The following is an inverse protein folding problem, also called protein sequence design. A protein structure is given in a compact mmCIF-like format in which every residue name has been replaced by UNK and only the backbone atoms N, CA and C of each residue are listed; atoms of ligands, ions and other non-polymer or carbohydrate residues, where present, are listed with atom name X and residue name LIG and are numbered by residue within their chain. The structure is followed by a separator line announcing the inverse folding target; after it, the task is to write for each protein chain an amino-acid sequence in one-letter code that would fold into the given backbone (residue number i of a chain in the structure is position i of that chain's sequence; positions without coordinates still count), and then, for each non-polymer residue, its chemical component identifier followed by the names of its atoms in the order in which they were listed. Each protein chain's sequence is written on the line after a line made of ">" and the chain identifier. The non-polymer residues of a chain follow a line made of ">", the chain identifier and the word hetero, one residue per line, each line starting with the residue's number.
data_IF_188935355659
#
_entry.id   IF_188935355659
#
_cell.length_a   1.000
_cell.length_b   1.000
_cell.length_c   1.000
_cell.angle_alpha   90.00
_cell.angle_beta   90.00
_cell.angle_gamma   90.00
#
_symmetry.space_group_name_H-M   'P 1'
#
loop_
_entity.id
_entity.type
_entity.pdbx_description
1 polymer ?
#
# COMPACT_ATOMS: atom_id res chain seq x y z
N UNK A 1 35.58 7.29 0.72
CA UNK A 1 35.48 8.83 0.42
C UNK A 1 33.74 8.71 1.20
N UNK A 2 33.35 9.41 2.20
CA UNK A 2 32.27 10.00 3.26
C UNK A 2 31.20 10.06 2.23
N UNK A 3 30.55 9.53 1.66
CA UNK A 3 29.65 9.42 0.79
C UNK A 3 28.39 10.72 1.63
N UNK A 4 28.35 12.32 1.51
CA UNK A 4 27.61 12.70 2.05
C UNK A 4 25.90 12.43 1.65
N UNK A 5 25.10 12.14 2.54
CA UNK A 5 24.11 12.20 2.23
C UNK A 5 23.27 13.23 1.47
N UNK A 6 22.71 12.96 0.42
CA UNK A 6 21.61 13.82 -0.15
C UNK A 6 20.58 13.73 -0.28
N UNK A 7 19.75 14.76 0.37
CA UNK A 7 18.68 15.33 0.12
C UNK A 7 18.02 15.17 -1.21
N UNK A 8 17.33 14.39 -1.87
CA UNK A 8 16.67 14.39 -3.31
C UNK A 8 15.97 15.82 -3.08
N UNK A 9 15.71 16.52 -4.41
CA UNK A 9 15.11 17.78 -4.42
C UNK A 9 13.42 17.64 -3.90
N UNK A 10 13.00 18.31 -3.10
CA UNK A 10 11.51 18.44 -2.95
C UNK A 10 10.39 19.36 -3.41
N UNK A 11 9.44 18.36 -3.82
CA UNK A 11 8.27 19.25 -4.60
C UNK A 11 8.70 19.98 -6.24
N UNK A 12 9.65 18.81 -6.78
CA UNK A 12 9.71 19.13 -7.91
C UNK A 12 9.38 18.12 -8.88
N UNK A 13 9.20 16.83 -8.33
CA UNK A 13 8.25 15.61 -8.95
C UNK A 13 7.07 16.45 -10.03
N UNK A 14 7.21 15.72 -11.21
CA UNK A 14 6.10 16.22 -12.53
C UNK A 14 6.00 15.10 -13.13
N UNK A 15 4.27 14.16 -13.77
CA UNK A 15 4.25 12.94 -14.64
C UNK A 15 5.17 13.20 -15.68
N UNK A 16 5.63 11.50 -15.32
CA UNK A 16 6.17 10.84 -16.61
C UNK A 16 5.37 10.38 -18.08
N UNK A 17 5.57 10.29 -18.75
CA UNK A 17 4.84 9.45 -20.04
C UNK A 17 4.40 7.61 -19.28
N UNK A 18 3.32 8.04 -19.40
CA UNK A 18 2.77 6.24 -19.17
C UNK A 18 3.02 5.37 -20.14
N UNK A 19 3.53 4.45 -20.08
CA UNK A 19 3.29 3.32 -21.52
C UNK A 19 2.03 3.00 -21.53
N UNK A 20 2.31 1.61 -22.68
CA UNK A 20 0.85 0.55 -22.99
C UNK A 20 0.54 0.37 -22.04
N UNK A 21 -0.50 -0.44 -21.29
CA UNK A 21 -1.09 -1.17 -20.70
C UNK A 21 -0.40 -2.56 -20.75
N UNK A 22 0.17 -3.20 -20.21
CA UNK A 22 1.16 -4.34 -20.38
C UNK A 22 -0.12 -5.62 -20.01
N UNK A 23 0.29 -6.81 -20.73
CA UNK A 23 -0.75 -8.29 -21.62
C UNK A 23 -0.70 -8.92 -20.28
N UNK A 24 -1.96 -9.09 -20.07
CA UNK A 24 -2.08 -10.59 -19.25
C UNK A 24 -2.30 -11.89 -20.12
N UNK A 25 -1.96 -12.53 -19.82
CA UNK A 25 -2.67 -14.27 -20.19
C UNK A 25 -4.13 -14.40 -19.86
N UNK A 26 -4.66 -15.55 -21.05
CA UNK A 26 -6.27 -15.45 -21.16
C UNK A 26 -6.07 -16.40 -19.96
N UNK A 27 -5.56 -17.14 -19.82
CA UNK A 27 -5.28 -18.26 -18.54
C UNK A 27 -5.42 -18.03 -17.35
N UNK A 28 -4.51 -16.38 -17.10
CA UNK A 28 -4.83 -15.96 -15.50
C UNK A 28 -6.35 -15.70 -15.30
N UNK A 29 -6.81 -15.90 -14.75
CA UNK A 29 -8.34 -15.63 -13.63
C UNK A 29 -8.39 -14.35 -13.65
N UNK A 30 -9.36 -13.06 -14.50
CA UNK A 30 -9.45 -12.18 -14.04
C UNK A 30 -10.03 -11.72 -12.57
N UNK A 31 -10.20 -10.97 -11.98
CA UNK A 31 -11.17 -10.08 -10.70
C UNK A 31 -12.21 -9.73 -11.41
N UNK A 32 -13.36 -9.50 -10.91
CA UNK A 32 -14.74 -9.66 -12.09
C UNK A 32 -14.56 -7.87 -12.50
N UNK A 33 -14.10 -6.53 -12.04
CA UNK A 33 -13.84 -5.25 -12.02
C UNK A 33 -13.41 -5.14 -13.76
N UNK A 34 -12.66 -6.03 -14.26
CA UNK A 34 -11.37 -5.97 -15.45
C UNK A 34 -12.55 -5.76 -16.30
N UNK A 35 -12.79 -5.17 -17.40
CA UNK A 35 -13.60 -4.07 -17.98
C UNK A 35 -15.07 -3.57 -17.97
N UNK A 36 -14.91 -3.06 -16.65
CA UNK A 36 -15.90 -2.54 -15.88
C UNK A 36 -16.03 -1.40 -15.30
N UNK A 37 -16.74 -0.13 -15.27
CA UNK A 37 -16.57 0.86 -14.67
C UNK A 37 -15.57 1.15 -13.21
N UNK A 38 -16.13 0.42 -12.35
CA UNK A 38 -15.46 -0.13 -11.04
C UNK A 38 -16.01 -1.66 -10.54
N UNK A 39 -15.68 -2.21 -9.59
CA UNK A 39 -15.83 -3.11 -8.63
C UNK A 39 -17.55 -2.92 -8.13
N UNK A 40 -18.13 -4.33 -8.50
CA UNK A 40 -19.51 -4.34 -8.02
C UNK A 40 -19.12 -3.82 -5.69
N UNK A 41 -20.09 -3.90 -5.39
CA UNK A 41 -20.60 -3.81 -3.93
C UNK A 41 -19.65 -4.84 -3.23
N UNK A 42 -19.11 -5.42 -2.50
CA UNK A 42 -19.25 -6.42 -1.64
C UNK A 42 -20.31 -6.60 -0.57
N UNK A 43 -20.90 -8.23 -0.69
CA UNK A 43 -21.75 -8.69 0.17
C UNK A 43 -21.48 -9.41 1.04
N UNK A 44 -20.21 -9.54 0.90
CA UNK A 44 -19.87 -10.84 1.99
C UNK A 44 -19.75 -10.68 3.69
N UNK A 45 -18.97 -11.75 3.90
CA UNK A 45 -18.72 -11.52 5.25
C UNK A 45 -17.03 -10.59 5.47
N UNK A 46 -16.93 -9.90 6.11
CA UNK A 46 -15.55 -9.43 6.78
C UNK A 46 -14.81 -10.62 7.69
N UNK A 47 -15.15 -11.47 8.49
CA UNK A 47 -15.04 -12.98 8.80
C UNK A 47 -14.84 -14.31 7.61
N UNK A 48 -13.66 -14.34 7.72
CA UNK A 48 -13.40 -15.54 6.55
C UNK A 48 -13.50 -16.95 7.19
N UNK A 49 -13.95 -17.94 6.39
CA UNK A 49 -14.02 -19.56 6.58
C UNK A 49 -12.19 -19.84 6.05
N UNK A 50 -12.49 -20.76 6.96
CA UNK A 50 -10.67 -21.10 6.73
C UNK A 50 -10.13 -21.26 5.10
N UNK A 51 -11.18 -22.07 4.28
CA UNK A 51 -10.80 -22.24 3.23
C UNK A 51 -10.40 -21.02 2.62
N UNK A 52 -11.02 -19.69 2.22
CA UNK A 52 -11.19 -18.82 1.96
C UNK A 52 -9.90 -17.92 2.46
N UNK A 53 -9.80 -18.07 4.00
CA UNK A 53 -8.42 -17.42 4.52
C UNK A 53 -7.13 -17.68 3.71
N UNK A 54 -7.05 -19.27 3.43
CA UNK A 54 -6.09 -20.13 3.02
C UNK A 54 -5.79 -19.46 1.48
N UNK A 55 -6.98 -18.88 1.06
CA UNK A 55 -6.06 -18.66 -0.47
C UNK A 55 -5.70 -17.62 -0.40
N UNK A 56 -6.53 -16.41 0.65
CA UNK A 56 -6.18 -15.18 0.80
C UNK A 56 -4.35 -14.97 1.29
N UNK A 57 -4.60 -16.07 2.65
CA UNK A 57 -2.54 -16.47 2.50
C UNK A 57 -2.03 -16.77 1.42
N UNK A 58 -2.21 -17.71 0.51
CA UNK A 58 -1.44 -17.61 -0.85
C UNK A 58 -1.47 -16.36 -1.64
N UNK A 59 -2.40 -15.55 -1.95
CA UNK A 59 -2.44 -14.34 -2.80
C UNK A 59 -1.43 -13.16 -1.81
N UNK A 60 -1.84 -13.09 -0.99
CA UNK A 60 -1.06 -12.43 0.19
C UNK A 60 0.68 -12.42 0.30
N UNK A 61 1.23 -13.88 -0.03
CA UNK A 61 2.31 -14.03 0.15
C UNK A 61 3.08 -14.24 -1.19
N UNK A 62 2.04 -14.01 -2.47
CA UNK A 62 2.91 -13.65 -3.57
C UNK A 62 2.89 -12.54 -3.94
N UNK A 63 1.85 -11.36 -3.60
CA UNK A 63 2.35 -10.11 -3.31
C UNK A 63 3.33 -9.46 -2.73
N UNK A 64 4.01 -10.03 -1.57
CA UNK A 64 4.95 -9.64 -0.29
C UNK A 64 6.05 -10.11 -1.73
N UNK A 65 6.61 -11.36 -2.26
CA UNK A 65 7.45 -12.09 -2.46
C UNK A 65 7.21 -11.09 -3.49
N UNK A 66 6.70 -10.43 -4.47
CA UNK A 66 6.59 -9.26 -5.59
C UNK A 66 7.19 -8.33 -5.02
N UNK A 67 6.99 -7.54 -3.68
CA UNK A 67 7.56 -6.58 -3.23
C UNK A 67 8.68 -6.67 -2.98
N UNK A 68 9.69 -8.28 -2.38
CA UNK A 68 11.00 -8.03 -2.22
C UNK A 68 11.80 -8.34 -3.62
N UNK A 69 11.18 -9.12 -5.00
CA UNK A 69 11.85 -9.21 -6.54
C UNK A 69 11.62 -7.46 -6.57
N UNK A 70 10.62 -6.75 -6.58
CA UNK A 70 10.92 -5.18 -7.34
C UNK A 70 12.13 -4.66 -6.50
N UNK A 71 11.71 -4.73 -4.99
CA UNK A 71 13.09 -4.23 -4.05
C UNK A 71 14.41 -4.32 -4.72
N UNK A 72 14.46 -5.47 -5.03
CA UNK A 72 15.89 -5.54 -5.29
C UNK A 72 16.79 -4.90 -6.99
N UNK A 73 15.72 -4.16 -7.65
CA UNK A 73 15.63 -3.65 -9.14
C UNK A 73 15.51 -2.10 -8.69
N UNK A 74 15.23 -1.38 -6.86
CA UNK A 74 14.97 -0.45 -6.96
C UNK A 74 16.40 0.43 -6.75
N UNK A 75 17.10 1.29 -7.31
CA UNK A 75 18.31 1.74 -7.58
C UNK A 75 18.14 2.92 -8.46
N UNK A 76 19.05 4.01 -8.10
CA UNK A 76 18.98 5.07 -8.86
C UNK A 76 18.95 5.01 -10.07
N UNK A 77 18.77 5.83 -11.02
CA UNK A 77 18.49 5.50 -12.53
C UNK A 77 17.63 4.39 -13.26
N UNK A 78 16.88 3.65 -12.48
CA UNK A 78 15.61 2.75 -12.90
C UNK A 78 14.50 3.64 -13.01
N UNK A 79 13.61 3.23 -13.93
CA UNK A 79 11.98 4.05 -13.88
C UNK A 79 11.21 3.42 -13.10
N UNK A 80 10.25 4.02 -12.62
CA UNK A 80 8.36 3.72 -12.01
C UNK A 80 8.16 2.38 -13.30
N UNK A 81 8.24 3.01 -14.10
CA UNK A 81 7.71 2.02 -15.23
C UNK A 81 8.05 0.81 -15.52
N UNK A 82 9.91 0.78 -15.02
CA UNK A 82 10.11 -0.56 -15.31
C UNK A 82 10.30 -1.53 -14.25
N UNK A 83 9.80 -1.15 -13.17
CA UNK A 83 9.62 -1.62 -11.58
C UNK A 83 8.31 -2.29 -11.41
N UNK A 84 7.24 -1.25 -12.64
CA UNK A 84 5.90 -2.12 -12.78
C UNK A 84 5.63 -2.88 -13.77
N UNK A 85 6.57 -3.70 -14.34
CA UNK A 85 7.40 -4.19 -15.72
C UNK A 85 7.92 -5.69 -14.67
N UNK A 86 8.26 -5.18 -13.52
CA UNK A 86 8.97 -6.10 -13.00
C UNK A 86 7.88 -7.47 -12.05
N UNK A 87 7.13 -6.31 -11.29
CA UNK A 87 6.26 -6.56 -10.28
C UNK A 87 4.72 -7.59 -11.14
N UNK A 88 4.87 -6.97 -12.51
CA UNK A 88 3.48 -7.82 -13.48
C UNK A 88 3.86 -8.91 -13.90
N UNK A 89 5.31 -8.72 -14.23
CA UNK A 89 6.16 -10.66 -14.63
C UNK A 89 6.46 -11.15 -13.39
N UNK A 90 6.19 -11.18 -12.32
CA UNK A 90 6.25 -11.15 -11.30
C UNK A 90 4.97 -12.16 -10.61
N UNK A 91 4.13 -11.29 -11.26
CA UNK A 91 2.62 -11.65 -10.12
C UNK A 91 2.34 -12.77 -11.45
N UNK A 92 2.32 -12.75 -13.29
CA UNK A 92 2.44 -13.68 -13.88
C UNK A 92 2.93 -14.93 -13.88
N UNK A 93 4.05 -14.83 -13.68
CA UNK A 93 4.84 -16.44 -13.52
C UNK A 93 4.51 -17.13 -12.15
N UNK A 94 3.66 -16.39 -11.38
CA UNK A 94 2.75 -17.22 -9.81
C UNK A 94 1.23 -17.61 -10.37
N UNK A 95 0.65 -17.16 -11.86
CA UNK A 95 -0.05 -17.31 -12.22
C UNK A 95 -1.32 -16.78 -11.33
N UNK A 96 -0.61 -15.20 -10.98
CA UNK A 96 -1.77 -14.35 -10.48
C UNK A 96 -2.30 -13.22 -11.18
N UNK A 97 -3.14 -12.82 -10.97
CA UNK A 97 -3.20 -11.14 -11.54
C UNK A 97 -2.97 -9.92 -10.84
N UNK A 98 -2.31 -8.85 -11.27
CA UNK A 98 -2.10 -7.84 -11.06
C UNK A 98 -3.55 -7.03 -10.55
N UNK A 99 -3.93 -6.98 -9.45
CA UNK A 99 -4.83 -6.50 -8.76
C UNK A 99 -5.20 -4.74 -9.31
N UNK A 100 -4.71 -3.91 -9.35
CA UNK A 100 -4.34 -2.67 -9.84
C UNK A 100 -4.75 -2.35 -11.35
N UNK A 101 -4.56 -3.35 -11.83
CA UNK A 101 -4.70 -3.14 -13.50
C UNK A 101 -5.88 -3.59 -13.93
N UNK A 102 -6.52 -2.29 -14.17
CA UNK A 102 -7.82 -2.06 -14.80
C UNK A 102 -8.82 -1.53 -13.91
N UNK A 103 -8.58 -1.96 -11.97
CA UNK A 103 -8.99 -1.29 -11.11
C UNK A 103 -9.38 0.41 -11.60
N UNK A 104 -10.89 0.22 -11.42
CA UNK A 104 -11.43 1.74 -11.68
C UNK A 104 -10.65 2.62 -13.30
N UNK A 105 -10.15 1.82 -14.09
CA UNK A 105 -9.39 2.22 -15.12
C UNK A 105 -7.80 2.68 -14.32
N UNK A 106 -7.43 1.99 -13.47
CA UNK A 106 -5.78 2.06 -13.43
C UNK A 106 -5.05 1.62 -14.09
N UNK A 107 -3.67 1.87 -14.80
CA UNK A 107 -3.19 1.65 -16.03
C UNK A 107 -2.21 0.75 -15.63
N UNK A 108 -1.47 0.72 -14.57
CA UNK A 108 -0.52 -0.17 -14.19
C UNK A 108 -0.66 -1.39 -13.37
N UNK A 109 -0.28 -2.22 -12.92
CA UNK A 109 0.54 -3.42 -12.15
C UNK A 109 0.18 -3.02 -11.08
N UNK A 110 0.93 -2.09 -10.75
CA UNK A 110 1.35 -1.69 -9.21
C UNK A 110 0.97 -0.25 -8.99
N UNK A 111 1.60 0.45 -7.86
CA UNK A 111 1.44 1.42 -7.27
C UNK A 111 2.90 1.98 -7.36
N UNK A 112 3.54 3.26 -7.63
CA UNK A 112 4.81 3.62 -7.14
C UNK A 112 4.61 5.21 -6.76
N UNK A 113 5.18 4.97 -5.48
CA UNK A 113 4.94 6.60 -4.82
C UNK A 113 6.11 7.43 -4.15
N UNK A 114 6.48 8.06 -5.10
CA UNK A 114 8.35 8.39 -4.98
C UNK A 114 7.67 9.85 -3.86
N UNK A 115 8.80 10.50 -2.69
CA UNK A 115 8.86 11.37 -2.09
C UNK A 115 7.24 12.08 -1.76
N UNK A 116 6.91 13.17 -2.19
CA UNK A 116 5.70 13.73 -1.68
C UNK A 116 4.67 12.94 -1.94
N UNK A 117 4.21 11.92 -3.23
CA UNK A 117 3.13 11.14 -3.17
C UNK A 117 2.99 10.15 -2.24
N UNK A 118 1.57 10.43 -1.58
CA UNK A 118 0.64 9.72 -0.77
C UNK A 118 0.69 8.50 -0.96
N UNK A 119 0.20 8.37 -2.14
CA UNK A 119 -0.01 6.93 -2.15
C UNK A 119 -0.67 6.77 -4.04
N UNK A 120 -0.82 5.94 -4.52
CA UNK A 120 -1.69 5.65 -5.64
C UNK A 120 -0.85 6.33 -7.16
N UNK A 121 0.51 6.76 -6.86
CA UNK A 121 1.04 7.18 -7.95
C UNK A 121 1.61 6.39 -9.40
N UNK A 122 1.06 6.51 -10.24
CA UNK A 122 1.38 5.77 -11.58
C UNK A 122 2.32 5.69 -12.19
N UNK A 123 2.85 4.18 -12.53
CA UNK A 123 4.12 3.87 -13.07
C UNK A 123 4.68 4.70 -14.28
N UNK A 124 5.48 5.37 -14.44
CA UNK A 124 5.88 5.76 -16.00
C UNK A 124 7.05 6.14 -15.99
N UNK A 125 7.61 6.88 -17.02
CA UNK A 125 8.86 7.09 -17.26
C UNK A 125 10.18 8.16 -16.15
N UNK A 126 9.55 8.44 -15.09
CA UNK A 126 10.08 9.16 -14.19
C UNK A 126 10.90 7.99 -13.66
N UNK A 127 12.28 8.72 -13.70
CA UNK A 127 13.65 8.20 -13.18
C UNK A 127 13.86 8.28 -11.72
N UNK A 128 13.79 6.96 -11.35
CA UNK A 128 13.98 7.14 -9.21
C UNK A 128 16.00 7.75 -9.16
N UNK A 129 15.92 8.48 -8.35
CA UNK A 129 16.79 9.57 -7.88
C UNK A 129 17.94 9.09 -6.47
N UNK A 130 19.24 9.66 -6.59
CA UNK A 130 19.67 9.00 -5.53
C UNK A 130 19.01 10.02 -4.38
N UNK A 131 18.84 9.89 -2.67
CA UNK A 131 18.17 10.00 -1.96
C UNK A 131 16.96 10.05 -1.96
N UNK A 132 16.07 9.41 -2.63
CA UNK A 132 14.20 9.46 -3.27
C UNK A 132 14.14 8.37 -1.67
N UNK A 133 12.95 8.55 -1.03
CA UNK A 133 12.03 6.91 -1.25
C UNK A 133 11.23 7.04 -1.73
N UNK A 134 10.78 5.34 -2.07
CA UNK A 134 9.66 5.09 -2.93
C UNK A 134 8.90 3.80 -2.31
N UNK A 135 7.46 4.27 -1.99
CA UNK A 135 6.58 3.49 -1.90
C UNK A 135 6.34 2.74 -3.00
N UNK A 136 6.15 1.29 -3.21
CA UNK A 136 5.75 0.25 -4.08
C UNK A 136 4.65 -0.70 -3.54
N UNK A 137 3.62 -0.43 -4.04
CA UNK A 137 2.07 -0.75 -3.20
C UNK A 137 1.82 -2.16 -4.62
N UNK A 138 1.84 -3.74 -3.82
CA UNK A 138 1.43 -4.82 -4.99
C UNK A 138 -0.07 -5.76 -4.45
N UNK A 139 -0.38 -5.43 -5.11
CA UNK A 139 -1.74 -6.11 -4.34
C UNK A 139 -2.03 -7.50 -5.46
N UNK A 140 -1.90 -9.04 -4.86
CA UNK A 140 -2.16 -10.00 -6.11
C UNK A 140 -3.42 -10.82 -6.24
N UNK A 141 -3.88 -10.84 -7.19
CA UNK A 141 -5.42 -11.81 -7.15
C UNK A 141 -5.19 -13.10 -7.61
N UNK A 142 -5.64 -14.15 -6.86
CA UNK A 142 -4.90 -15.81 -7.03
C UNK A 142 -6.57 -16.40 -6.06
N UNK A 143 -6.63 -17.34 -6.82
CA UNK A 143 -7.36 -18.13 -6.68
C UNK A 143 -9.15 -17.44 -6.17
N UNK A 144 -9.11 -16.18 -6.96
CA UNK A 144 -10.74 -15.60 -6.57
C UNK A 144 -10.59 -14.46 -5.21
N UNK A 145 -9.38 -14.63 -4.71
CA UNK A 145 -9.36 -13.41 -3.66
C UNK A 145 -8.09 -12.85 -4.37
N UNK A 146 -7.74 -11.39 -3.07
CA UNK A 146 -7.26 -10.93 -3.10
C UNK A 146 -5.94 -10.25 -1.58
N UNK A 147 -4.50 -10.30 -2.20
CA UNK A 147 -4.15 -10.42 -1.09
C UNK A 147 -2.76 -8.74 -0.87
N UNK A 148 -2.80 -8.18 -0.36
CA UNK A 148 -2.66 -6.73 -0.24
C UNK A 148 -1.27 -6.35 0.69
N UNK A 149 -0.15 -5.52 -0.31
CA UNK A 149 1.10 -4.94 0.80
C UNK A 149 1.74 -4.15 -0.04
N UNK A 150 2.38 -3.33 0.87
CA UNK A 150 2.95 -1.97 0.24
C UNK A 150 4.03 -1.90 0.86
N UNK A 151 5.29 -1.42 0.55
CA UNK A 151 6.67 -1.10 1.25
C UNK A 151 7.48 0.02 0.57
N UNK A 152 7.67 1.32 1.83
CA UNK A 152 8.93 2.55 1.64
C UNK A 152 9.80 1.73 1.33
N UNK A 153 10.66 2.25 0.12
CA UNK A 153 12.44 1.71 -0.06
C UNK A 153 13.07 2.96 0.05
N UNK A 154 14.00 3.25 0.78
CA UNK A 154 15.15 4.22 1.07
C UNK A 154 16.45 4.11 -0.60
N UNK A 155 16.21 4.86 -1.43
CA UNK A 155 17.13 4.84 -2.72
C UNK A 155 18.22 5.29 -2.27
N UNK A 156 19.70 4.66 -2.97
CA UNK A 156 21.07 5.06 -2.19
C UNK A 156 21.02 5.50 -1.08
N UNK A 157 21.93 6.76 -0.95
CA UNK A 157 22.31 7.69 0.47
C UNK A 157 21.30 8.85 0.61
N UNK A 158 20.31 8.04 1.26
CA UNK A 158 19.21 8.84 1.64
C UNK A 158 19.35 9.68 3.16
N UNK A 159 18.66 10.96 3.54
CA UNK A 159 18.72 11.50 4.95
C UNK A 159 18.04 11.53 5.70
N UNK A 160 18.83 11.82 6.39
CA UNK A 160 18.67 11.17 7.97
C UNK A 160 16.67 11.87 8.14
N UNK A 161 16.26 12.93 7.96
CA UNK A 161 14.77 13.05 8.30
C UNK A 161 14.12 11.89 7.81
N UNK A 162 14.14 11.57 6.52
CA UNK A 162 13.40 10.99 5.69
C UNK A 162 13.69 8.91 5.92
N UNK A 163 15.26 8.94 6.00
CA UNK A 163 15.76 7.69 6.55
C UNK A 163 14.24 7.37 8.39
N UNK A 164 14.21 8.20 9.05
CA UNK A 164 13.72 8.51 10.14
C UNK A 164 12.25 8.05 10.04
N UNK A 165 11.68 8.98 9.50
CA UNK A 165 9.89 9.29 8.64
C UNK A 165 9.74 7.77 7.76
N UNK A 166 10.74 7.01 7.52
CA UNK A 166 10.77 5.55 7.02
C UNK A 166 10.00 4.59 8.18
N UNK A 167 11.33 4.27 8.94
CA UNK A 167 11.66 3.29 10.43
C UNK A 167 10.51 3.81 11.07
N UNK A 168 9.79 4.92 11.27
CA UNK A 168 8.59 5.64 12.15
C UNK A 168 7.58 5.32 11.38
N UNK A 169 7.50 5.23 10.32
CA UNK A 169 5.84 4.82 9.57
C UNK A 169 5.64 3.11 9.81
N UNK A 170 6.61 2.40 9.70
CA UNK A 170 6.28 1.40 9.55
C UNK A 170 6.39 0.61 10.83
N UNK A 171 7.26 1.64 12.02
CA UNK A 171 6.98 1.20 13.68
C UNK A 171 5.73 1.65 13.89
N UNK A 172 4.97 2.41 13.25
CA UNK A 172 3.25 2.92 13.26
C UNK A 172 3.00 1.22 12.78
N UNK A 173 2.77 1.10 12.05
CA UNK A 173 2.48 -0.09 11.53
C UNK A 173 1.93 -1.03 12.45
N UNK A 174 3.46 -1.27 13.11
CA UNK A 174 3.62 -2.22 13.61
C UNK A 174 3.24 -2.38 14.95
N UNK A 175 3.30 -1.14 15.71
CA UNK A 175 2.10 -0.83 16.68
C UNK A 175 1.18 -1.10 16.74
N UNK A 176 0.19 -0.82 15.47
CA UNK A 176 -0.91 -0.51 15.11
C UNK A 176 -1.64 -2.39 15.14
N UNK A 177 -0.70 -2.88 14.40
CA UNK A 177 -0.92 -4.18 14.48
C UNK A 177 -0.70 -4.92 15.95
N UNK A 178 -0.19 -4.59 16.54
CA UNK A 178 0.30 -5.17 18.39
C UNK A 178 -1.59 -4.50 18.98
N UNK A 179 -2.74 -3.56 18.63
CA UNK A 179 -3.08 -2.97 18.83
C UNK A 179 -5.07 -4.18 18.81
N UNK A 180 -4.52 -4.97 17.42
CA UNK A 180 -5.55 -5.60 17.03
C UNK A 180 -5.99 -6.60 17.71
N UNK A 181 -7.17 -7.27 18.35
CA UNK A 181 -7.84 -8.19 19.09
C UNK A 181 -9.29 -8.44 19.52
N UNK A 182 -9.16 -9.41 19.28
CA UNK A 182 -11.36 -9.57 19.03
C UNK A 182 -11.81 -9.08 20.53
N UNK A 183 -12.85 -8.37 19.74
CA UNK A 183 -13.51 -7.78 21.09
C UNK A 183 -13.42 -6.39 20.87
N UNK A 184 -12.08 -5.50 20.33
CA UNK A 184 -11.65 -3.89 19.78
C UNK A 184 -12.23 -3.80 19.02
N UNK A 185 -12.38 -2.04 19.16
CA UNK A 185 -13.24 -1.41 18.01
C UNK A 185 -11.50 -1.28 17.04
N UNK A 186 -12.38 -0.92 15.68
CA UNK A 186 -10.98 -0.49 14.54
C UNK A 186 -10.35 0.63 14.83
N UNK A 187 -11.59 1.38 15.36
CA UNK A 187 -10.79 2.75 15.22
C UNK A 187 -9.49 3.10 16.71
N UNK A 188 -9.40 2.10 17.44
CA UNK A 188 -8.29 1.59 18.43
C UNK A 188 -6.95 1.57 17.51
N UNK A 189 -6.76 1.22 16.19
CA UNK A 189 -6.10 0.83 15.04
C UNK A 189 -5.13 2.48 14.86
N UNK A 190 -6.38 3.06 14.90
CA UNK A 190 -6.04 5.15 14.36
C UNK A 190 -4.94 5.54 15.26
N UNK A 191 -5.63 5.66 16.65
CA UNK A 191 -5.89 5.93 18.28
C UNK A 191 -3.79 5.88 18.31
N UNK A 192 -3.93 4.26 18.16
CA UNK A 192 -2.13 3.92 17.74
C UNK A 192 -1.34 4.40 16.75
N UNK A 193 -1.56 4.52 16.26
CA UNK A 193 -0.81 5.16 14.64
C UNK A 193 -0.74 6.74 15.16
N UNK A 194 -2.09 7.49 15.42
CA UNK A 194 -1.15 8.81 15.42
C UNK A 194 -1.32 9.88 16.92
N UNK A 195 -1.17 8.44 17.69
CA UNK A 195 -0.51 9.12 19.33
C UNK A 195 0.90 8.78 18.78
N UNK A 196 1.95 7.69 18.28
CA UNK A 196 3.26 7.51 18.00
C UNK A 196 3.45 8.66 17.17
N UNK A 197 2.86 8.96 16.02
CA UNK A 197 3.27 9.79 14.58
C UNK A 197 3.55 11.52 15.68
N UNK A 198 2.48 11.81 17.01
CA UNK A 198 2.79 13.07 16.92
C UNK A 198 3.62 13.33 18.26
N UNK A 199 4.59 12.26 18.31
CA UNK A 199 5.43 12.75 19.53
C UNK A 199 6.72 13.01 18.58
N UNK A 200 6.73 12.96 16.86
CA UNK A 200 7.24 13.52 16.19
C UNK A 200 7.22 14.30 15.29
N UNK A 201 5.83 15.03 15.48
CA UNK A 201 5.50 16.09 15.34
C UNK A 201 4.75 15.59 13.08
N UNK A 202 4.88 14.42 12.96
CA UNK A 202 4.05 13.74 11.77
C UNK A 202 2.64 14.01 11.36
N UNK A 203 2.77 13.90 10.67
CA UNK A 203 1.07 14.70 10.16
C UNK A 203 0.98 12.79 9.74
N UNK A 204 -0.82 12.62 9.93
CA UNK A 204 -1.53 11.62 9.42
C UNK A 204 -2.52 11.55 8.09
N UNK A 205 -2.01 11.09 7.37
CA UNK A 205 -3.32 11.06 6.44
C UNK A 205 -4.63 10.42 6.46
N UNK A 206 -5.88 11.06 5.98
CA UNK A 206 -7.23 10.88 7.20
C UNK A 206 -7.97 10.30 5.65
N UNK A 207 -7.67 10.89 4.71
CA UNK A 207 -8.92 10.75 3.30
C UNK A 207 -8.70 9.18 2.75
N UNK A 208 -7.47 8.43 3.02
CA UNK A 208 -6.82 7.19 2.66
C UNK A 208 -7.03 6.35 3.52
N UNK A 209 -7.56 5.03 4.29
CA UNK A 209 -7.57 4.18 4.71
C UNK A 209 -7.27 2.82 4.35
N UNK A 210 -7.42 1.86 5.42
CA UNK A 210 -7.11 0.51 5.25
C UNK A 210 -8.22 0.13 5.27
N UNK A 211 -8.77 -1.21 4.50
CA UNK A 211 -9.43 -1.35 3.99
C UNK A 211 -10.03 -2.99 4.51
N UNK A 212 -11.45 -4.09 4.53
CA UNK A 212 -11.23 -5.21 4.33
C UNK A 212 -10.66 -5.87 2.75
N UNK A 213 -10.68 -6.81 2.73
CA UNK A 213 -9.71 -7.11 1.71
C UNK A 213 -9.72 -8.99 1.60
N UNK A 214 -10.28 -9.67 0.24
CA UNK A 214 -10.38 -10.88 0.32
C UNK A 214 -10.93 -11.30 -0.79
N UNK A 215 -12.13 -11.50 -1.22
CA UNK A 215 -12.86 -12.12 -2.18
C UNK A 215 -13.25 -10.60 -3.35
N UNK A 216 -13.21 -9.64 -2.33
CA UNK A 216 -12.91 -7.95 -3.60
C UNK A 216 -11.61 -7.25 -2.72
N UNK A 217 -11.37 -6.84 -3.74
CA UNK A 217 -9.90 -6.11 -3.52
C UNK A 217 -9.91 -4.64 -2.23
N UNK A 218 -11.07 -4.16 -2.67
CA UNK A 218 -11.62 -3.16 -1.08
C UNK A 218 -13.53 -3.54 -0.96
N UNK A 219 -13.47 -4.06 0.42
CA UNK A 219 -14.49 -4.13 1.06
C UNK A 219 -15.31 -2.65 1.11
N UNK A 220 -16.31 -2.70 2.31
CA UNK A 220 -17.11 -1.81 2.67
C UNK A 220 -16.49 -1.43 4.58
N UNK A 221 -15.28 -2.03 4.87
CA UNK A 221 -14.97 -2.02 6.10
C UNK A 221 -13.39 -0.81 6.20
N UNK A 222 -13.81 0.12 6.77
CA UNK A 222 -12.93 1.57 6.83
C UNK A 222 -11.90 1.21 8.29
N UNK A 223 -10.97 1.56 7.86
CA UNK A 223 -9.60 1.32 9.00
C UNK A 223 -9.00 2.65 8.80
N UNK A 224 -9.54 3.28 9.82
CA UNK A 224 -8.96 4.74 9.99
C UNK A 224 -7.26 4.27 10.49
N UNK A 225 -6.22 5.64 9.97
CA UNK A 225 -4.98 5.54 10.58
C UNK A 225 -4.68 6.44 11.35
N UNK A 226 -5.92 7.86 12.30
CA UNK A 226 -6.09 8.49 12.81
C UNK A 226 -6.73 8.53 13.91
N UNK A 227 -7.18 8.95 15.21
CA UNK A 227 -7.79 8.93 16.30
C UNK A 227 -9.37 9.66 16.08
N UNK A 228 -10.05 8.49 15.30
CA UNK A 228 -11.28 8.67 14.61
C UNK A 228 -12.57 8.34 15.18
N UNK A 229 -12.18 8.10 17.05
CA UNK A 229 -13.47 8.05 17.74
C UNK A 229 -14.13 9.00 18.46
N UNK A 230 -16.00 8.59 18.41
CA UNK A 230 -16.41 7.94 18.64
C UNK A 230 -16.77 6.91 17.49
N UNK A 231 -16.09 7.35 16.03
CA UNK A 231 -16.45 7.00 14.72
C UNK A 231 -16.02 5.65 14.35
N UNK A 232 -16.32 4.63 13.10
CA UNK A 232 -15.53 3.73 12.79
C UNK A 232 -15.38 2.51 13.87
N UNK A 233 -16.43 2.19 14.52
CA UNK A 233 -16.48 1.48 15.90
C UNK A 233 -16.74 -0.02 15.46
N UNK A 234 -16.26 -0.57 14.41
CA UNK A 234 -17.15 -1.92 14.17
C UNK A 234 -15.92 -2.72 15.24
N UNK A 235 -16.20 -3.52 16.41
CA UNK A 235 -16.02 -4.70 16.91
C UNK A 235 -15.03 -5.86 16.02
N UNK A 236 -13.66 -5.99 16.44
CA UNK A 236 -13.17 -6.65 15.72
C UNK A 236 -13.18 -8.21 15.85
N UNK A 237 -13.80 -9.43 15.02
CA UNK A 237 -14.29 -10.57 15.46
C UNK A 237 -12.71 -11.49 15.21
N UNK A 238 -12.66 -12.49 15.56
CA UNK A 238 -11.77 -13.39 14.83
C UNK A 238 -12.19 -13.55 13.68
N UNK A 239 -11.32 -14.23 12.42
CA UNK A 239 -11.26 -14.49 11.41
C UNK A 239 -11.61 -12.83 10.41
N UNK A 240 -11.83 -11.83 11.05
CA UNK A 240 -12.02 -11.16 10.08
C UNK A 240 -10.56 -10.58 9.98
N UNK A 241 -10.66 -10.26 7.83
CA UNK A 241 -9.57 -9.81 7.14
C UNK A 241 -9.41 -8.35 6.80
N UNK A 242 -8.25 -7.75 6.97
CA UNK A 242 -8.20 -5.95 7.02
C UNK A 242 -6.97 -5.86 6.36
N UNK A 243 -6.72 -4.50 5.91
CA UNK A 243 -5.13 -3.81 5.87
C UNK A 243 -5.64 -3.01 6.93
N UNK A 244 -3.61 -2.67 7.21
CA UNK A 244 -3.49 -1.35 8.12
C UNK A 244 -2.26 -0.62 6.92
N UNK A 245 -2.78 0.57 6.57
CA UNK A 245 -1.59 0.88 5.66
C UNK A 245 -1.18 2.05 6.04
N UNK A 246 -0.57 2.93 6.81
CA UNK A 246 -0.28 4.29 7.62
C UNK A 246 0.44 5.33 6.34
N UNK A 247 -0.20 6.14 6.58
CA UNK A 247 1.08 7.38 5.40
C UNK A 247 1.09 8.92 6.73
N UNK A 248 2.62 8.13 6.79
CA UNK A 248 2.95 9.83 7.27
C UNK A 248 3.35 10.74 7.00
N UNK A 249 3.52 12.11 6.93
CA UNK A 249 4.07 12.94 6.21
C UNK A 249 4.81 13.57 7.38
N UNK A 250 5.95 14.96 6.98
CA UNK A 250 6.94 15.74 7.49
C UNK A 250 6.15 16.49 7.77
N UNK A 251 5.14 17.03 6.94
CA UNK A 251 4.54 17.95 6.80
C UNK A 251 3.01 18.14 7.31
N UNK A 252 1.89 18.97 6.82
CA UNK A 252 0.48 18.57 6.78
C UNK A 252 -0.15 17.42 6.25
N UNK A 253 -1.31 17.10 6.65
CA UNK A 253 -1.50 16.17 5.78
C UNK A 253 -3.16 16.65 4.31
N UNK A 254 -2.88 17.56 4.15
CA UNK A 254 -3.69 18.12 3.32
C UNK A 254 -3.07 17.42 1.65
N UNK A 255 -3.66 17.43 0.81
CA UNK A 255 -3.55 16.66 -0.44
C UNK A 255 -4.16 17.77 -1.38
N UNK A 256 -3.65 17.29 -2.72
CA UNK A 256 -3.64 17.64 -4.25
C UNK A 256 -4.09 16.25 -5.00
N UNK A 257 -4.52 16.27 -5.84
CA UNK A 257 -4.92 15.06 -6.81
C UNK A 257 -4.33 15.51 -7.94
N UNK A 258 -3.04 15.25 -9.31
CA UNK A 258 -3.16 15.08 -10.05
C UNK A 258 -4.14 14.95 -10.94
N UNK A 259 -3.89 15.52 -12.37
CA UNK A 259 -4.52 15.63 -13.84
C UNK A 259 -4.79 13.99 -14.09
N UNK A 260 -4.60 13.28 -13.84
CA UNK A 260 -4.26 11.89 -13.65
C UNK A 260 -5.56 11.20 -12.96
N UNK A 261 -6.25 11.51 -11.81
CA UNK A 261 -7.30 11.74 -11.36
C UNK A 261 -7.13 10.51 -10.34
N UNK A 262 -5.53 9.78 -10.28
CA UNK A 262 -5.14 9.00 -9.15
C UNK A 262 -4.03 9.12 -8.09
N UNK A 263 -3.01 10.28 -8.87
CA UNK A 263 -1.54 10.28 -7.98
C UNK A 263 -2.15 11.25 -6.80
N UNK A 264 -2.04 11.02 -5.60
CA UNK A 264 -2.33 12.15 -4.47
C UNK A 264 -0.99 12.08 -3.86
N UNK A 265 -0.92 13.97 -3.68
CA UNK A 265 0.27 14.31 -3.05
C UNK A 265 0.00 15.05 -2.86
N UNK A 266 0.91 15.45 -1.48
CA UNK A 266 1.07 16.23 -0.21
C UNK A 266 1.05 17.43 -0.68
N UNK A 267 -0.02 18.43 0.04
CA UNK A 267 -0.24 20.14 -0.45
C UNK A 267 1.27 21.04 -0.34
N UNK A 268 1.88 20.79 0.52
CA UNK A 268 3.02 21.55 1.05
C UNK A 268 4.19 20.90 0.01
N UNK A 269 3.90 19.48 -0.65
CA UNK A 269 5.21 18.65 -1.42
C UNK A 269 6.06 18.20 -0.47
N UNK A 270 6.12 18.07 0.70
CA UNK A 270 6.80 17.25 2.04
C UNK A 270 6.65 15.56 1.98
N UNK A 271 7.55 15.11 1.92
CA UNK A 271 7.62 13.83 2.06
C UNK A 271 6.44 13.16 2.93
N UNK A 272 6.67 11.56 2.70
CA UNK A 272 5.22 10.78 3.39
C UNK A 272 5.81 9.62 3.09
N UNK A 273 5.62 8.59 3.69
CA UNK A 273 6.46 7.00 3.58
C UNK A 273 4.62 6.51 3.97
N UNK A 274 4.70 4.94 4.18
CA UNK A 274 4.00 4.12 3.82
C UNK A 274 4.51 2.62 3.72
N UNK A 275 3.34 2.06 4.89
CA UNK A 275 3.38 0.68 4.49
C UNK A 275 2.58 -0.58 4.99
N UNK A 276 2.31 -1.24 4.53
CA UNK A 276 1.29 -2.17 4.68
C UNK A 276 1.06 -3.73 4.91
N UNK A 277 0.05 -3.75 5.54
CA UNK A 277 -0.04 -5.64 5.45
C UNK A 277 -1.45 -5.62 5.59
N UNK A 278 -1.87 -6.82 4.54
CA UNK A 278 -2.80 -7.60 5.05
C UNK A 278 -2.57 -8.52 6.42
N UNK A 279 -3.67 -8.57 7.19
CA UNK A 279 -3.96 -9.34 8.06
C UNK A 279 -5.08 -10.13 8.49
N UNK A 280 -5.08 -11.08 9.31
CA UNK A 280 -6.28 -11.71 10.27
C UNK A 280 -6.50 -11.79 11.52
N UNK A 281 -7.29 -11.38 11.92
CA UNK A 281 -7.41 -11.51 13.02
C UNK A 281 -7.50 -13.00 14.11
N UNK A 282 -6.87 -13.15 14.93
CA UNK A 282 -7.16 -14.24 15.89
C UNK A 282 -7.77 -14.29 17.07
N UNK A 283 -7.66 -15.14 17.70
CA UNK A 283 -8.28 -15.61 18.70
C UNK A 283 -7.53 -14.68 20.21
N UNK A 284 -6.03 -14.44 20.07
CA UNK A 284 -5.48 -13.80 20.55
C UNK A 284 -5.18 -12.40 20.38
N UNK A 285 -5.12 -12.13 19.32
CA UNK A 285 -4.14 -10.70 18.11
C UNK A 285 -4.41 -11.08 16.95
N UNK A 286 -3.42 -10.99 15.88
CA UNK A 286 -3.59 -10.52 14.75
C UNK A 286 -2.42 -11.81 14.05
N UNK A 287 -2.54 -12.27 13.03
CA UNK A 287 -1.79 -12.81 12.03
C UNK A 287 -1.67 -11.99 10.75
N UNK A 288 -0.04 -11.57 10.86
CA UNK A 288 0.37 -11.29 8.97
C UNK A 288 0.22 -11.65 8.13
N UNK A 289 -0.28 -11.93 7.18
CA UNK A 289 -0.60 -12.77 6.08
C UNK A 289 0.55 -12.16 4.64
N UNK A 290 0.62 -11.18 5.07
CA UNK A 290 2.08 -10.48 3.85
C UNK A 290 3.47 -10.67 4.55
N UNK A 291 3.97 -11.57 4.85
CA UNK A 291 5.43 -11.77 5.45
C UNK A 291 5.43 -13.04 4.37
N UNK A 292 6.92 -12.63 3.44
CA UNK A 292 8.06 -13.67 2.29
C UNK A 292 8.08 -14.89 2.78
#
# INVERSE_FOLDING_TARGET
>A
MSSTATTAPIGKLVPGIISPELPVPLSIPRPEYVGKAGPAPFKGSEVKDAETLEKIRISSKIAAQAIVEVGKHIVPGVTTDALDRIGHEFLLDHDAYPSTLGYRGFKKSLCSSINEVICHGIPDTTVVEDGDIINIDITAFKNGVHGDTNWTFTVGNVDEESRLLVERTQESLRRAIRAVAPGREINVIGRTIESYAKRFGYGVVRDFTGHGVGEAFHTGLIIPHYDAAPAYNTVMEEGMVFTIEPMLTLGGIEWDMWEDDWTVVTRDRKRTAQFEHTMVVTATGAEVLTLP
#
